data_IF_153495509545
#
_entry.id   IF_153495509545
#
_cell.length_a   1.000
_cell.length_b   1.000
_cell.length_c   1.000
_cell.angle_alpha   90.00
_cell.angle_beta   90.00
_cell.angle_gamma   90.00
#
_symmetry.space_group_name_H-M   'P 1'
#
loop_
_entity.id
_entity.type
_entity.pdbx_description
1 polymer ?
#
# COMPACT_ATOMS: atom_id res chain seq x y z
N UNK A 1 54.03 -34.67 70.38
CA UNK A 1 52.75 -35.28 69.45
C UNK A 1 51.89 -33.92 68.53
N UNK A 2 52.89 -34.27 67.24
CA UNK A 2 51.50 -33.88 66.07
C UNK A 2 51.25 -34.67 64.80
N UNK A 3 49.96 -34.91 64.97
CA UNK A 3 49.76 -35.83 63.97
C UNK A 3 47.99 -35.28 63.04
N UNK A 4 48.20 -33.89 63.24
CA UNK A 4 46.30 -33.93 62.96
C UNK A 4 46.68 -32.36 62.11
N UNK A 5 47.67 -31.86 60.79
CA UNK A 5 48.16 -31.59 60.28
C UNK A 5 47.86 -31.78 58.29
N UNK A 6 47.70 -32.91 58.39
CA UNK A 6 47.72 -33.35 57.08
C UNK A 6 46.69 -34.14 56.40
N UNK A 7 45.64 -34.41 57.44
CA UNK A 7 44.24 -34.86 56.74
C UNK A 7 43.48 -33.51 56.31
N UNK A 8 43.74 -32.67 56.60
CA UNK A 8 42.88 -31.48 56.42
C UNK A 8 43.60 -30.80 55.12
N UNK A 9 44.38 -30.74 54.81
CA UNK A 9 45.26 -30.29 53.64
C UNK A 9 44.88 -30.89 52.49
N UNK A 10 44.57 -32.47 52.19
CA UNK A 10 44.51 -33.24 51.20
C UNK A 10 42.52 -33.24 50.87
N UNK A 11 42.13 -32.62 51.89
CA UNK A 11 40.90 -32.69 51.62
C UNK A 11 39.95 -31.23 50.94
N UNK A 12 40.91 -30.35 51.33
CA UNK A 12 40.98 -28.93 50.61
C UNK A 12 41.57 -28.89 49.03
N UNK A 13 42.66 -29.41 49.06
CA UNK A 13 42.80 -29.67 47.70
C UNK A 13 42.28 -30.66 46.43
N UNK A 14 41.09 -31.36 47.42
CA UNK A 14 40.69 -32.45 46.26
C UNK A 14 39.02 -31.44 46.02
N UNK A 15 38.56 -30.58 46.99
CA UNK A 15 37.48 -29.31 46.36
C UNK A 15 37.74 -28.51 45.40
N UNK A 16 39.09 -28.02 45.54
CA UNK A 16 39.24 -26.72 44.43
C UNK A 16 39.15 -27.31 43.27
N UNK A 17 39.39 -28.53 42.92
CA UNK A 17 39.47 -29.33 41.54
C UNK A 17 37.99 -29.22 40.98
N UNK A 18 37.10 -29.86 42.26
CA UNK A 18 36.21 -30.22 41.57
C UNK A 18 35.67 -28.49 40.83
N UNK A 19 35.75 -27.70 42.17
CA UNK A 19 34.91 -26.46 41.69
C UNK A 19 36.08 -25.52 40.46
N UNK A 20 36.66 -25.88 40.11
CA UNK A 20 37.32 -25.34 39.00
C UNK A 20 37.16 -25.85 37.82
N UNK A 21 36.49 -27.55 37.29
CA UNK A 21 35.90 -27.91 36.53
C UNK A 21 34.25 -27.27 36.39
N UNK A 22 33.75 -27.27 37.04
CA UNK A 22 32.34 -26.59 37.11
C UNK A 22 32.24 -25.53 36.51
N UNK A 23 33.44 -24.78 37.43
CA UNK A 23 33.44 -23.47 36.27
C UNK A 23 33.66 -23.27 35.02
N UNK A 24 34.26 -24.22 34.43
CA UNK A 24 35.41 -24.41 33.29
C UNK A 24 33.62 -24.62 32.33
N UNK A 25 32.99 -25.91 32.70
CA UNK A 25 31.77 -26.18 32.29
C UNK A 25 30.88 -25.15 32.10
N UNK A 26 30.43 -24.15 33.11
CA UNK A 26 29.43 -23.50 33.38
C UNK A 26 29.58 -22.37 32.41
N UNK A 27 31.10 -21.83 32.04
CA UNK A 27 31.81 -21.05 31.10
C UNK A 27 31.20 -21.22 29.72
N UNK A 28 31.53 -22.77 29.22
CA UNK A 28 31.61 -22.84 28.26
C UNK A 28 30.22 -23.62 27.64
N UNK A 29 28.87 -23.67 28.65
CA UNK A 29 27.43 -23.68 28.55
C UNK A 29 27.16 -22.20 28.40
N UNK A 30 27.54 -21.34 29.21
CA UNK A 30 27.60 -19.91 29.12
C UNK A 30 27.80 -19.11 27.52
N UNK A 31 28.76 -19.54 27.11
CA UNK A 31 29.22 -19.20 25.51
C UNK A 31 27.99 -19.42 24.99
N UNK A 32 28.06 -21.18 24.52
CA UNK A 32 27.31 -22.12 23.63
C UNK A 32 25.74 -21.21 24.22
N UNK A 33 25.32 -21.13 24.96
CA UNK A 33 24.31 -19.98 25.05
C UNK A 33 24.21 -18.49 24.34
N UNK A 34 25.03 -17.98 24.46
CA UNK A 34 25.53 -16.80 23.73
C UNK A 34 25.11 -17.06 22.18
N UNK A 35 25.87 -17.31 21.62
CA UNK A 35 25.99 -18.23 20.32
C UNK A 35 24.49 -18.67 19.44
N UNK A 36 23.77 -19.71 20.59
CA UNK A 36 22.92 -20.04 19.87
C UNK A 36 21.40 -18.48 19.85
N UNK A 37 21.94 -17.70 20.84
CA UNK A 37 21.24 -16.73 21.14
C UNK A 37 21.48 -15.55 20.19
N UNK A 38 22.80 -15.32 19.80
CA UNK A 38 23.02 -14.56 18.52
C UNK A 38 22.42 -15.11 17.04
N UNK A 39 22.49 -16.47 16.73
CA UNK A 39 21.93 -16.95 15.79
C UNK A 39 20.29 -16.90 15.70
N UNK A 40 19.58 -17.39 16.60
CA UNK A 40 18.27 -16.96 16.91
C UNK A 40 17.75 -15.83 16.68
N UNK A 41 18.37 -14.40 17.18
CA UNK A 41 18.01 -12.87 16.75
C UNK A 41 18.63 -12.82 15.65
N UNK A 42 19.45 -13.55 14.97
CA UNK A 42 19.89 -13.12 13.45
C UNK A 42 18.67 -13.83 12.24
N UNK A 43 18.21 -15.42 12.76
CA UNK A 43 17.12 -15.65 12.45
C UNK A 43 16.03 -14.62 12.08
N UNK A 44 15.68 -14.61 13.56
CA UNK A 44 14.13 -13.97 13.91
C UNK A 44 14.15 -12.32 13.17
N UNK A 45 15.39 -11.70 12.73
CA UNK A 45 15.42 -11.07 12.29
C UNK A 45 15.16 -10.76 10.59
N UNK A 46 15.35 -11.81 9.97
CA UNK A 46 15.13 -12.25 8.99
C UNK A 46 13.99 -12.62 8.42
N UNK A 47 13.31 -13.22 9.27
CA UNK A 47 11.76 -13.79 9.10
C UNK A 47 10.91 -12.65 9.17
N UNK A 48 10.80 -11.68 10.30
CA UNK A 48 10.33 -10.64 10.43
C UNK A 48 10.49 -10.11 8.98
N UNK A 49 11.69 -9.58 8.10
CA UNK A 49 11.47 -9.38 7.10
C UNK A 49 10.36 -9.60 5.82
N UNK A 50 10.33 -11.12 6.08
CA UNK A 50 9.70 -11.81 4.99
C UNK A 50 8.52 -11.57 5.64
N UNK A 51 7.81 -11.97 6.50
CA UNK A 51 6.36 -11.97 6.91
C UNK A 51 5.85 -10.41 6.90
N UNK A 52 6.73 -8.85 6.76
CA UNK A 52 6.64 -7.72 6.84
C UNK A 52 6.36 -7.79 4.88
N UNK A 53 6.70 -8.57 4.37
CA UNK A 53 6.73 -8.49 3.04
C UNK A 53 5.54 -9.25 2.27
N UNK A 54 5.25 -10.61 3.39
CA UNK A 54 3.86 -11.22 2.76
C UNK A 54 2.59 -10.35 3.40
N UNK A 55 2.77 -9.39 4.58
CA UNK A 55 1.72 -9.12 4.45
C UNK A 55 1.27 -7.68 3.63
N UNK A 56 2.31 -6.87 3.65
CA UNK A 56 2.40 -6.06 2.41
C UNK A 56 1.59 -6.53 0.79
N UNK A 57 2.28 -7.90 0.45
CA UNK A 57 1.17 -8.48 -0.50
C UNK A 57 -0.40 -8.64 -0.23
N UNK A 58 -0.79 -8.84 0.87
CA UNK A 58 -2.08 -8.99 1.47
C UNK A 58 -2.98 -7.98 1.28
N UNK A 59 -2.66 -6.90 1.44
CA UNK A 59 -3.48 -5.85 1.82
C UNK A 59 -3.09 -4.58 0.42
N UNK A 60 -2.34 -4.60 -0.39
CA UNK A 60 -1.81 -4.29 -1.46
C UNK A 60 -3.38 -4.02 -2.61
N UNK A 61 -3.54 -2.51 -2.28
CA UNK A 61 -4.18 -2.26 -3.30
C UNK A 61 -3.95 -1.68 -4.91
N UNK A 62 -5.20 -1.97 -5.47
CA UNK A 62 -4.37 -1.54 -6.96
C UNK A 62 -6.00 -0.88 -7.91
N UNK A 63 -6.10 0.29 -7.86
CA UNK A 63 -6.84 0.97 -8.87
C UNK A 63 -7.05 0.91 -10.20
N UNK A 64 -7.79 1.46 -11.16
CA UNK A 64 -7.91 0.95 -12.17
C UNK A 64 -9.45 2.03 -12.14
N UNK A 65 -9.38 3.18 -13.19
CA UNK A 65 -10.87 3.60 -14.10
C UNK A 65 -11.05 3.15 -15.18
N UNK A 66 -12.20 3.06 -15.65
CA UNK A 66 -12.45 2.56 -16.73
C UNK A 66 -14.28 2.70 -17.11
N UNK A 67 -14.80 2.67 -18.60
CA UNK A 67 -15.56 2.89 -19.14
C UNK A 67 -16.69 1.59 -18.91
N UNK A 68 -17.96 1.76 -18.53
CA UNK A 68 -18.38 0.44 -18.03
C UNK A 68 -19.91 0.78 -18.67
N UNK A 69 -19.90 0.08 -19.96
CA UNK A 69 -20.66 0.86 -21.63
C UNK A 69 -22.23 -0.10 -21.01
N UNK A 70 -22.64 -1.35 -20.00
CA UNK A 70 -23.32 -1.85 -20.16
C UNK A 70 -24.85 -0.73 -19.16
N UNK A 71 -23.71 -0.23 -17.84
CA UNK A 71 -24.45 0.71 -17.18
C UNK A 71 -24.10 2.64 -17.18
N UNK A 72 -23.43 2.28 -18.41
CA UNK A 72 -23.71 4.01 -19.13
C UNK A 72 -22.90 4.82 -18.07
N UNK A 73 -21.59 4.63 -17.19
CA UNK A 73 -20.84 5.19 -16.14
C UNK A 73 -19.23 4.49 -16.42
N UNK A 74 -18.64 6.22 -16.16
CA UNK A 74 -17.24 5.88 -15.94
C UNK A 74 -16.92 5.39 -14.08
N UNK A 75 -16.05 4.07 -13.78
CA UNK A 75 -16.07 3.60 -12.98
C UNK A 75 -14.54 3.52 -12.39
N UNK A 76 -14.58 3.68 -11.02
CA UNK A 76 -12.91 3.21 -10.23
C UNK A 76 -13.24 1.87 -9.68
N UNK A 77 -12.81 1.16 -9.80
CA UNK A 77 -12.62 -0.43 -9.26
C UNK A 77 -11.18 -0.66 -8.63
N UNK A 78 -11.17 -1.06 -7.47
CA UNK A 78 -10.36 -2.00 -6.62
C UNK A 78 -9.93 -3.61 -6.82
N UNK A 79 -8.83 -3.34 -8.14
CA UNK A 79 -8.48 -4.87 -8.59
C UNK A 79 -7.50 -5.69 -7.49
N UNK A 80 -7.38 -5.20 -6.52
CA UNK A 80 -6.25 -5.29 -5.66
C UNK A 80 -6.97 -6.15 -4.54
N UNK A 81 -5.87 -6.71 -3.78
CA UNK A 81 -6.34 -7.56 -2.59
C UNK A 81 -6.75 -7.11 -1.20
N UNK A 82 -5.96 -5.97 -1.04
CA UNK A 82 -6.22 -4.41 -0.06
C UNK A 82 -7.43 -3.41 0.07
N UNK A 83 -7.87 -3.20 1.14
CA UNK A 83 -8.48 -1.89 0.47
C UNK A 83 -7.75 -1.03 0.25
N UNK A 84 -8.19 0.02 -0.66
CA UNK A 84 -7.74 1.22 -1.49
C UNK A 84 -7.94 2.30 -0.53
N UNK A 85 -7.20 3.06 -0.14
CA UNK A 85 -7.66 4.85 0.70
C UNK A 85 -7.38 5.98 -0.32
N UNK A 86 -8.44 5.93 -0.76
CA UNK A 86 -7.99 7.69 -1.28
C UNK A 86 -7.98 8.53 -1.57
N UNK A 87 -6.66 9.51 -1.01
CA UNK A 87 -6.17 10.54 -0.65
C UNK A 87 -6.48 12.19 -1.36
N UNK A 88 -6.58 11.85 -2.84
CA UNK A 88 -6.80 12.47 -3.36
C UNK A 88 -7.26 12.05 -4.97
N UNK A 89 -8.26 13.07 -5.75
CA UNK A 89 -8.76 12.27 -6.69
C UNK A 89 -8.87 13.49 -8.08
N UNK A 90 -8.62 13.90 -9.33
CA UNK A 90 -8.03 14.90 -9.78
C UNK A 90 -8.98 14.33 -11.19
N UNK A 91 -9.78 15.06 -12.17
CA UNK A 91 -10.06 15.08 -13.49
C UNK A 91 -9.39 15.94 -14.41
N UNK A 92 -8.93 16.12 -15.44
CA UNK A 92 -8.69 17.21 -16.63
C UNK A 92 -9.16 16.89 -17.54
N UNK A 93 -9.42 17.96 -18.17
CA UNK A 93 -9.82 18.74 -19.59
C UNK A 93 -8.59 19.27 -20.60
N UNK A 94 -8.25 18.82 -21.07
CA UNK A 94 -6.86 19.63 -22.22
C UNK A 94 -5.97 19.91 -21.00
N UNK A 95 -5.35 18.88 -20.44
CA UNK A 95 -4.18 19.48 -19.25
C UNK A 95 -4.84 20.06 -17.77
N UNK A 96 -6.09 20.83 -17.99
CA UNK A 96 -6.59 21.76 -17.07
C UNK A 96 -7.16 21.25 -16.15
N UNK A 97 -7.48 20.96 -14.51
CA UNK A 97 -7.37 20.64 -13.68
C UNK A 97 -8.98 20.77 -13.78
N UNK A 98 -10.35 20.01 -13.22
CA UNK A 98 -11.37 20.48 -13.24
C UNK A 98 -12.14 20.31 -11.89
N UNK A 99 -12.68 21.75 -11.16
CA UNK A 99 -13.34 21.35 -10.00
C UNK A 99 -14.20 20.17 -9.55
N UNK A 100 -15.23 19.81 -10.30
CA UNK A 100 -16.37 19.26 -10.78
C UNK A 100 -16.67 18.32 -11.61
N UNK A 101 -17.93 17.54 -11.86
CA UNK A 101 -18.44 16.69 -13.11
C UNK A 101 -18.84 17.79 -13.82
N UNK A 102 -19.62 19.13 -13.10
CA UNK A 102 -20.67 19.91 -14.20
C UNK A 102 -19.56 20.49 -14.93
N UNK A 103 -18.30 21.16 -14.20
CA UNK A 103 -17.01 22.12 -15.35
C UNK A 103 -16.53 20.99 -16.39
N UNK A 104 -16.41 20.05 -15.75
CA UNK A 104 -16.32 18.31 -16.97
C UNK A 104 -16.71 18.78 -18.41
N UNK A 105 -17.75 18.26 -17.62
CA UNK A 105 -19.02 18.01 -18.71
C UNK A 105 -19.23 19.35 -20.01
N UNK A 106 -19.28 20.64 -18.84
CA UNK A 106 -19.16 21.85 -19.91
C UNK A 106 -17.69 22.07 -20.56
N UNK A 107 -16.75 21.42 -20.19
CA UNK A 107 -15.67 21.87 -20.51
C UNK A 107 -15.46 21.04 -22.00
N UNK A 108 -15.94 19.43 -21.86
CA UNK A 108 -16.07 18.58 -23.01
C UNK A 108 -17.30 19.20 -24.11
N UNK A 109 -17.90 20.09 -23.86
CA UNK A 109 -19.58 20.22 -24.98
C UNK A 109 -20.23 19.65 -24.42
N UNK A 110 -20.52 18.55 -23.01
CA UNK A 110 -21.25 17.42 -23.23
C UNK A 110 -22.16 17.49 -22.33
N UNK A 111 -23.10 18.66 -22.03
CA UNK A 111 -23.77 18.37 -20.66
C UNK A 111 -24.92 18.08 -20.96
N UNK A 112 -25.28 16.21 -20.27
CA UNK A 112 -26.42 15.83 -20.45
C UNK A 112 -27.46 16.16 -19.94
N UNK A 113 -28.34 15.91 -19.93
CA UNK A 113 -29.81 15.83 -19.62
C UNK A 113 -30.03 16.03 -17.92
N UNK A 114 -29.35 14.35 -17.36
CA UNK A 114 -29.44 13.82 -16.28
C UNK A 114 -27.93 12.96 -16.10
N UNK A 115 -27.45 13.02 -15.05
CA UNK A 115 -26.82 12.17 -14.58
C UNK A 115 -26.85 12.20 -13.45
N UNK A 116 -26.20 11.18 -12.48
CA UNK A 116 -25.37 11.45 -11.04
C UNK A 116 -23.94 10.79 -11.11
N UNK A 117 -23.60 11.26 -9.81
CA UNK A 117 -21.76 11.10 -9.33
C UNK A 117 -21.82 10.67 -8.27
N UNK A 118 -20.77 10.04 -7.92
CA UNK A 118 -20.20 9.41 -6.63
C UNK A 118 -18.66 10.30 -6.01
N UNK A 119 -18.96 10.11 -4.98
CA UNK A 119 -17.59 10.62 -4.02
C UNK A 119 -16.71 9.97 -4.21
N UNK A 120 -15.57 10.29 -5.06
CA UNK A 120 -14.22 9.24 -4.60
C UNK A 120 -13.14 9.81 -3.62
N UNK A 121 -13.00 10.98 -3.51
CA UNK A 121 -12.27 11.60 -2.45
C UNK A 121 -12.80 12.30 -1.19
N UNK A 122 -12.71 12.31 0.13
CA UNK A 122 -12.43 11.18 0.36
C UNK A 122 -12.94 9.48 0.56
N UNK A 123 -12.31 8.62 0.33
CA UNK A 123 -13.14 8.06 0.20
C UNK A 123 -12.34 6.67 0.52
N UNK A 124 -12.67 5.47 0.74
CA UNK A 124 -11.63 3.59 0.94
C UNK A 124 -12.68 2.57 -0.05
N UNK A 125 -11.97 2.46 -0.82
CA UNK A 125 -12.65 1.03 -1.74
C UNK A 125 -12.14 -0.26 -0.99
N UNK A 126 -12.98 -1.12 -0.78
CA UNK A 126 -12.60 -2.29 -0.52
C UNK A 126 -12.31 -3.44 -1.94
N UNK A 127 -11.63 -4.42 -1.72
CA UNK A 127 -11.46 -4.95 -2.92
C UNK A 127 -12.34 -5.47 -3.53
N UNK A 128 -12.46 -5.43 -5.02
CA UNK A 128 -13.35 -5.78 -5.26
C UNK A 128 -14.51 -4.34 -5.95
N UNK A 129 -14.55 -3.64 -4.84
CA UNK A 129 -15.38 -2.62 -4.88
C UNK A 129 -15.17 -1.97 -5.96
N UNK A 130 -16.75 -1.46 -6.68
CA UNK A 130 -16.20 -0.51 -7.70
C UNK A 130 -17.26 0.75 -7.49
N UNK A 131 -17.01 2.10 -7.87
CA UNK A 131 -17.80 2.95 -7.81
C UNK A 131 -18.22 3.90 -9.17
N UNK A 132 -19.12 4.21 -9.53
CA UNK A 132 -19.12 4.62 -10.46
C UNK A 132 -18.96 6.43 -10.45
N UNK A 133 -18.12 6.88 -10.58
CA UNK A 133 -17.53 7.92 -10.58
C UNK A 133 -18.80 9.27 -11.11
N UNK A 134 -19.23 8.81 -12.16
CA UNK A 134 -20.28 9.42 -13.26
C UNK A 134 -21.04 8.44 -14.16
N UNK A 135 -22.28 8.60 -13.83
CA UNK A 135 -23.36 7.52 -14.69
C UNK A 135 -24.33 8.37 -15.33
N UNK A 136 -24.57 8.31 -16.26
CA UNK A 136 -25.76 8.79 -17.23
C UNK A 136 -26.94 8.03 -17.29
N UNK A 137 -28.34 8.86 -17.55
CA UNK A 137 -29.51 8.14 -17.59
C UNK A 137 -29.69 7.36 -18.84
N UNK A 138 -29.24 8.22 -19.78
CA UNK A 138 -28.90 7.68 -21.22
C UNK A 138 -28.06 6.98 -21.95
N UNK A 139 -28.47 6.35 -22.79
CA UNK A 139 -27.11 5.94 -23.80
C UNK A 139 -26.12 6.50 -25.14
N UNK A 140 -27.38 7.85 -25.12
CA UNK A 140 -26.86 8.59 -26.24
C UNK A 140 -25.81 9.69 -25.17
N UNK A 141 -26.29 10.37 -24.47
CA UNK A 141 -25.55 11.09 -23.39
C UNK A 141 -24.31 10.76 -23.06
N UNK A 142 -24.46 9.74 -22.36
CA UNK A 142 -22.98 8.91 -22.12
C UNK A 142 -22.01 8.28 -23.62
N UNK A 143 -22.55 7.85 -24.30
CA UNK A 143 -21.97 7.86 -25.81
C UNK A 143 -21.14 9.15 -26.33
N UNK A 144 -21.85 10.29 -26.51
CA UNK A 144 -21.62 11.99 -26.60
C UNK A 144 -20.19 11.93 -25.41
N UNK A 145 -20.17 11.86 -24.17
CA UNK A 145 -19.31 12.17 -23.02
C UNK A 145 -18.54 11.41 -23.73
N UNK A 146 -18.41 10.39 -23.44
CA UNK A 146 -17.38 9.04 -24.25
C UNK A 146 -16.13 9.39 -25.09
N UNK A 147 -16.96 9.93 -26.61
CA UNK A 147 -16.57 10.48 -27.68
C UNK A 147 -15.84 11.65 -27.38
N UNK A 148 -16.28 12.33 -26.71
CA UNK A 148 -15.50 14.11 -26.06
C UNK A 148 -14.13 13.36 -25.57
N UNK A 149 -14.54 12.22 -24.03
CA UNK A 149 -13.50 12.13 -23.63
C UNK A 149 -12.24 11.93 -24.24
N UNK A 150 -12.78 10.69 -25.20
CA UNK A 150 -11.57 10.34 -25.68
C UNK A 150 -10.75 11.28 -26.30
N UNK A 151 -11.23 12.16 -27.43
CA UNK A 151 -10.85 13.15 -28.18
C UNK A 151 -9.89 14.00 -27.37
N UNK A 152 -10.36 14.18 -26.06
CA UNK A 152 -9.22 15.33 -25.70
C UNK A 152 -8.58 14.60 -24.88
N UNK A 153 -8.34 12.93 -24.52
CA UNK A 153 -7.10 12.39 -24.28
C UNK A 153 -6.66 13.01 -22.55
N UNK A 154 -7.40 13.43 -22.10
CA UNK A 154 -7.06 13.69 -20.18
C UNK A 154 -8.22 13.22 -19.60
N UNK A 155 -7.74 12.38 -18.22
CA UNK A 155 -8.72 12.47 -17.69
C UNK A 155 -8.61 12.00 -16.09
N UNK A 156 -8.39 10.88 -14.99
CA UNK A 156 -8.79 10.24 -14.21
C UNK A 156 -7.08 10.48 -13.34
N UNK A 157 -7.16 11.46 -12.62
CA UNK A 157 -5.66 11.32 -11.71
C UNK A 157 -5.62 10.96 -10.04
N UNK A 158 -5.29 9.56 -9.46
CA UNK A 158 -5.58 9.22 -8.27
C UNK A 158 -4.45 8.75 -7.00
N UNK A 159 -4.77 9.22 -6.31
CA UNK A 159 -3.50 9.09 -5.67
C UNK A 159 -4.04 8.58 -4.10
N UNK A 160 -3.71 7.39 -3.85
CA UNK A 160 -4.09 6.14 -2.94
C UNK A 160 -3.56 5.55 -2.02
N UNK A 161 -3.73 4.92 -0.45
CA UNK A 161 -2.67 4.29 -0.07
C UNK A 161 -2.75 3.59 0.49
N UNK A 162 -2.14 2.06 0.99
CA UNK A 162 -2.75 1.28 1.71
C UNK A 162 -3.10 1.82 2.95
N UNK A 163 -3.12 0.46 3.89
CA UNK A 163 -3.27 0.44 5.48
C UNK A 163 -2.17 0.81 6.22
N UNK A 164 -1.59 -0.08 5.00
CA UNK A 164 0.11 -0.16 5.72
C UNK A 164 1.19 1.69 5.34
N UNK A 165 0.14 2.32 4.92
CA UNK A 165 0.76 3.61 4.64
C UNK A 165 2.00 3.81 3.22
N UNK A 166 1.55 2.51 2.26
CA UNK A 166 2.31 2.58 0.85
C UNK A 166 1.40 3.45 0.18
N UNK A 167 1.85 4.29 -0.09
CA UNK A 167 1.11 4.87 -1.75
C UNK A 167 1.21 4.46 -2.76
N UNK A 168 0.31 5.15 -4.05
CA UNK A 168 0.41 5.13 -5.02
C UNK A 168 -0.24 5.76 -5.89
N UNK A 169 0.38 6.52 -7.30
CA UNK A 169 -0.82 6.88 -7.96
C UNK A 169 -1.43 6.40 -9.38
N UNK A 170 -2.76 6.05 -9.81
CA UNK A 170 -2.97 5.61 -10.94
C UNK A 170 -3.22 7.16 -11.88
N UNK A 171 -2.84 7.32 -13.17
CA UNK A 171 -3.11 8.23 -13.91
C UNK A 171 -2.86 7.60 -15.19
N UNK A 172 -4.31 7.85 -16.22
CA UNK A 172 -4.20 7.79 -17.29
C UNK A 172 -4.41 9.03 -18.53
N UNK A 173 -3.59 9.76 -17.83
CA UNK A 173 -3.50 11.09 -18.78
C UNK A 173 -2.12 10.97 -19.95
N UNK A 174 -1.92 9.79 -20.33
CA UNK A 174 -0.86 9.34 -21.60
C UNK A 174 -1.17 8.50 -21.92
N UNK A 175 -2.56 8.31 -22.39
CA UNK A 175 -3.09 6.33 -22.93
C UNK A 175 -2.79 6.09 -24.11
N UNK A 176 -2.46 7.07 -24.74
CA UNK A 176 -1.83 6.89 -25.85
C UNK A 176 -0.37 5.85 -26.08
N UNK A 177 -0.37 4.94 -26.58
CA UNK A 177 0.73 4.21 -26.51
C UNK A 177 0.95 3.17 -25.30
N UNK A 178 0.33 3.15 -24.31
CA UNK A 178 0.45 2.33 -23.07
C UNK A 178 0.47 0.65 -23.50
N UNK A 179 1.63 -0.14 -22.98
CA UNK A 179 1.93 -1.36 -23.53
C UNK A 179 1.49 -1.81 -22.34
N UNK A 180 0.97 -1.65 -21.30
CA UNK A 180 0.73 -2.13 -20.28
C UNK A 180 -0.36 -1.70 -18.88
N UNK A 181 -1.19 -2.35 -18.22
CA UNK A 181 -1.92 -1.53 -16.84
C UNK A 181 -0.87 -1.35 -15.97
N UNK A 182 0.29 -1.68 -15.79
CA UNK A 182 1.35 -1.22 -14.71
C UNK A 182 1.62 0.11 -14.85
N UNK A 183 1.37 0.56 -16.29
CA UNK A 183 2.38 1.53 -16.43
C UNK A 183 1.52 3.10 -16.16
N UNK A 184 0.02 2.58 -15.71
CA UNK A 184 -1.04 3.56 -15.53
C UNK A 184 -0.51 3.86 -13.49
N UNK A 185 -0.16 2.87 -13.12
CA UNK A 185 0.01 2.86 -11.41
C UNK A 185 1.45 3.07 -11.35
N UNK A 186 1.82 4.05 -10.67
CA UNK A 186 3.04 4.16 -10.22
C UNK A 186 3.64 3.89 -8.59
N UNK A 187 4.33 3.67 -8.06
CA UNK A 187 4.39 3.83 -6.16
C UNK A 187 4.99 5.36 -6.23
N UNK A 188 4.52 5.65 -5.34
CA UNK A 188 5.15 7.24 -4.43
C UNK A 188 5.36 7.32 -2.69
N UNK A 189 6.30 7.92 -2.82
CA UNK A 189 6.22 8.05 -1.13
C UNK A 189 5.17 8.52 -0.04
N UNK A 190 4.44 9.35 -1.40
CA UNK A 190 3.12 10.09 -0.17
C UNK A 190 2.46 10.83 -1.24
N UNK A 191 0.84 10.60 -1.32
CA UNK A 191 0.09 11.48 -2.04
C UNK A 191 -0.04 12.87 -1.27
N UNK A 192 0.09 13.89 -2.86
CA UNK A 192 0.27 15.31 -2.61
C UNK A 192 -0.77 16.04 -2.09
N UNK A 193 -0.70 16.54 -1.30
CA UNK A 193 -1.55 17.80 -0.59
C UNK A 193 -2.26 18.97 -1.96
N UNK A 194 -2.95 18.52 -2.29
CA UNK A 194 -3.89 19.60 -3.05
C UNK A 194 -4.30 20.32 -2.30
N UNK A 195 -4.02 22.20 -3.43
CA UNK A 195 -4.86 23.18 -2.56
C UNK A 195 -6.13 22.80 -2.89
N UNK A 196 -6.86 23.57 -2.19
CA UNK A 196 -8.68 23.38 -1.91
C UNK A 196 -9.45 23.68 -3.10
N UNK A 197 -8.51 25.16 -4.56
CA UNK A 197 -9.07 24.91 -5.48
C UNK A 197 -9.17 23.69 -6.62
N UNK A 198 -7.87 22.82 -6.04
CA UNK A 198 -7.49 21.99 -6.78
C UNK A 198 -8.49 20.46 -6.59
N UNK A 199 -8.77 20.46 -5.33
CA UNK A 199 -9.29 19.05 -5.22
C UNK A 199 -10.69 19.19 -5.96
N UNK A 200 -10.89 17.61 -6.26
CA UNK A 200 -12.09 17.64 -7.52
C UNK A 200 -13.12 17.56 -6.49
N UNK A 201 -14.35 17.92 -6.25
CA UNK A 201 -15.58 17.94 -5.38
C UNK A 201 -16.33 17.30 -6.51
N UNK A 202 -17.31 16.39 -5.79
CA UNK A 202 -18.25 15.89 -6.23
C UNK A 202 -19.77 16.16 -5.85
#
# INVERSE_FOLDING_TARGET
>A
MPEHSTENERTERRTVRWDAVAAIIASLVGFLALVVAGYTAYIQRYTAEIQTKQVQAQVWPWLAAGNNDNEYSVEVVNKGVGPAIVQTAQVFVDGKPQPDWQHVLKALGTVPRQYSQSTLNPNVLAPGEKVPVIQFADKEDYERFRSAAVAHLDLIDICYCSTLGECWRYSDRHLVGYKSLAQLVKPVARCPRLPDKAVFVN
#
